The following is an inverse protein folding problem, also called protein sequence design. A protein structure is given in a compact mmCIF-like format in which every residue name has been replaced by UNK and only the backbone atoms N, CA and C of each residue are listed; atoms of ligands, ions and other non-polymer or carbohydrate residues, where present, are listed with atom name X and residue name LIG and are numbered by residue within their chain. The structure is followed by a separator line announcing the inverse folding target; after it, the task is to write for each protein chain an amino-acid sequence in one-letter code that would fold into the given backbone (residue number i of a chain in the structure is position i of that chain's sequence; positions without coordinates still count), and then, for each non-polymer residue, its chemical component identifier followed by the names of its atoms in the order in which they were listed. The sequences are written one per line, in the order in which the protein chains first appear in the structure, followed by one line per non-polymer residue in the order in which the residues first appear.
data_IF_924228056119
#
_entry.id   IF_924228056119
#
_cell.length_a   1.000
_cell.length_b   1.000
_cell.length_c   1.000
_cell.angle_alpha   90.00
_cell.angle_beta   90.00
_cell.angle_gamma   90.00
#
_symmetry.space_group_name_H-M   'P 1'
#
loop_
_entity.id
_entity.type
_entity.pdbx_description
1 polymer ?
#
# COMPACT_ATOMS: atom_id res chain seq x y z
N UNK A 1 50.20 12.48 89.12
CA UNK A 1 50.87 12.59 88.10
C UNK A 1 51.20 11.38 87.02
N UNK A 2 50.65 11.09 86.02
CA UNK A 2 50.48 10.90 84.61
C UNK A 2 51.08 9.21 84.50
N UNK A 3 50.15 8.82 83.93
CA UNK A 3 50.51 6.92 83.88
C UNK A 3 50.32 7.09 82.14
N UNK A 4 51.36 6.06 81.42
CA UNK A 4 51.30 5.41 80.37
C UNK A 4 51.38 5.69 79.33
N UNK A 5 52.33 5.40 78.43
CA UNK A 5 52.77 5.03 76.90
C UNK A 5 53.21 3.36 76.80
N UNK A 6 52.15 3.09 76.49
CA UNK A 6 52.49 1.57 75.72
C UNK A 6 51.91 0.62 74.97
N UNK A 7 51.17 1.16 73.77
CA UNK A 7 50.41 0.16 73.18
C UNK A 7 50.07 0.18 71.74
N UNK A 8 50.55 0.55 70.51
CA UNK A 8 50.15 0.58 69.49
C UNK A 8 50.92 0.26 68.13
N UNK A 9 52.09 -0.22 68.26
CA UNK A 9 53.07 -0.95 67.45
C UNK A 9 52.84 -2.52 67.34
N UNK A 10 52.07 -3.28 67.55
CA UNK A 10 51.57 -4.48 67.74
C UNK A 10 50.90 -4.84 66.81
N UNK A 11 49.80 -4.11 66.33
CA UNK A 11 48.81 -4.66 64.87
C UNK A 11 49.16 -4.37 63.87
N UNK A 12 50.29 -3.88 63.20
CA UNK A 12 50.77 -3.50 61.66
C UNK A 12 51.80 -4.37 61.14
N UNK A 13 52.24 -5.36 61.97
CA UNK A 13 52.97 -6.60 61.43
C UNK A 13 52.21 -7.55 60.85
N UNK A 14 50.68 -7.91 61.46
CA UNK A 14 49.95 -9.15 61.29
C UNK A 14 49.41 -8.67 60.00
N UNK A 15 48.73 -7.37 59.63
CA UNK A 15 48.30 -7.23 58.69
C UNK A 15 49.26 -7.26 57.17
N UNK A 16 50.43 -7.33 57.08
CA UNK A 16 50.88 -7.26 56.53
C UNK A 16 51.43 -8.70 55.33
N UNK A 17 51.33 -9.65 56.45
CA UNK A 17 51.64 -10.98 56.00
C UNK A 17 50.04 -11.88 55.77
N UNK A 18 49.11 -11.26 55.58
CA UNK A 18 47.83 -11.19 55.29
C UNK A 18 47.60 -10.95 53.83
N UNK A 19 48.17 -9.99 53.16
CA UNK A 19 48.21 -9.49 51.88
C UNK A 19 49.24 -10.56 50.91
N UNK A 20 50.69 -10.99 51.74
CA UNK A 20 51.39 -11.47 50.40
C UNK A 20 51.20 -13.54 50.30
N UNK A 21 49.95 -13.54 51.33
CA UNK A 21 49.84 -15.04 51.07
C UNK A 21 48.82 -15.35 50.07
N UNK A 22 48.39 -14.08 49.57
CA UNK A 22 46.90 -13.99 48.29
C UNK A 22 47.33 -13.77 47.16
N UNK A 23 49.11 -13.59 46.75
CA UNK A 23 49.25 -13.41 45.40
C UNK A 23 50.49 -14.73 44.75
N UNK A 24 50.10 -15.66 45.39
CA UNK A 24 50.76 -16.87 44.95
C UNK A 24 49.94 -17.99 44.10
N UNK A 25 48.45 -17.87 43.73
CA UNK A 25 47.27 -18.67 42.92
C UNK A 25 47.80 -18.31 41.23
N UNK A 26 48.98 -18.73 40.74
CA UNK A 26 48.91 -18.69 39.41
C UNK A 26 48.09 -19.79 38.84
N UNK A 27 46.87 -19.15 37.80
CA UNK A 27 45.95 -20.34 37.49
C UNK A 27 46.95 -19.92 36.16
N UNK A 28 47.29 -20.64 34.95
CA UNK A 28 47.56 -20.29 33.45
C UNK A 28 45.90 -20.19 32.92
N UNK A 29 46.19 -18.82 32.34
CA UNK A 29 45.66 -18.15 31.68
C UNK A 29 45.98 -18.84 30.27
N UNK A 30 45.28 -19.68 29.95
CA UNK A 30 44.94 -19.85 28.45
C UNK A 30 44.73 -18.71 27.47
N UNK A 31 45.44 -17.98 26.83
CA UNK A 31 45.21 -17.22 25.70
C UNK A 31 44.59 -17.28 24.80
N UNK A 32 43.32 -18.12 25.12
CA UNK A 32 43.00 -18.18 23.71
C UNK A 32 42.11 -16.69 23.52
N UNK A 33 42.62 -16.47 22.09
CA UNK A 33 42.05 -15.33 21.50
C UNK A 33 40.98 -15.47 20.85
N UNK A 34 40.07 -15.15 22.12
CA UNK A 34 38.73 -14.98 21.73
C UNK A 34 38.95 -13.91 20.56
N UNK A 35 39.06 -14.26 19.25
CA UNK A 35 38.20 -13.15 18.06
C UNK A 35 37.05 -13.08 18.54
N UNK A 36 36.79 -12.12 19.11
CA UNK A 36 35.52 -11.14 19.29
C UNK A 36 34.33 -11.53 18.09
N UNK A 37 33.94 -12.70 17.68
CA UNK A 37 32.85 -12.71 16.96
C UNK A 37 31.72 -11.70 17.42
N UNK A 38 31.65 -10.73 17.17
CA UNK A 38 30.79 -9.52 17.27
C UNK A 38 29.61 -10.24 16.58
N UNK A 39 28.48 -11.53 17.51
CA UNK A 39 27.39 -11.72 16.79
C UNK A 39 26.84 -10.81 15.89
N UNK A 40 26.90 -10.89 14.91
CA UNK A 40 25.95 -10.50 13.95
C UNK A 40 24.87 -10.98 14.12
N UNK A 41 23.97 -10.59 14.96
CA UNK A 41 22.54 -10.66 15.46
C UNK A 41 21.78 -10.56 13.73
N UNK A 42 22.14 -11.51 13.14
CA UNK A 42 21.41 -11.67 11.98
C UNK A 42 19.93 -11.91 12.44
N UNK A 43 18.91 -10.64 12.51
CA UNK A 43 17.86 -10.70 13.33
C UNK A 43 17.36 -11.26 11.61
N UNK A 44 16.53 -12.32 11.93
CA UNK A 44 16.17 -13.00 10.48
C UNK A 44 14.81 -11.98 10.32
N UNK A 45 15.05 -11.42 8.90
CA UNK A 45 14.32 -10.68 8.40
C UNK A 45 12.75 -11.65 7.64
N UNK A 46 11.86 -10.48 8.02
CA UNK A 46 10.20 -11.01 8.16
C UNK A 46 9.64 -11.15 6.71
N UNK A 47 11.08 -11.61 5.92
CA UNK A 47 10.85 -11.58 4.34
C UNK A 47 9.76 -12.89 4.44
N UNK A 48 8.67 -12.97 4.16
CA UNK A 48 7.88 -13.51 4.10
C UNK A 48 6.10 -13.51 4.99
N UNK A 49 6.61 -12.27 6.21
CA UNK A 49 5.49 -12.06 7.05
C UNK A 49 4.57 -10.61 6.24
N UNK A 50 5.29 -10.54 5.24
CA UNK A 50 4.69 -9.21 4.80
C UNK A 50 3.51 -9.14 3.70
N UNK A 51 2.69 -9.79 3.70
CA UNK A 51 1.14 -9.75 3.75
C UNK A 51 0.19 -9.72 5.33
N UNK A 52 0.61 -8.23 5.16
CA UNK A 52 -0.09 -8.24 6.96
C UNK A 52 -1.44 -8.53 6.90
N UNK A 53 -1.74 -9.28 8.03
CA UNK A 53 -2.71 -10.45 8.18
C UNK A 53 -3.92 -9.16 8.21
N UNK A 54 -3.75 -8.03 8.89
CA UNK A 54 -4.92 -7.63 8.30
C UNK A 54 -5.24 -7.25 6.84
N UNK A 55 -4.46 -7.45 5.67
CA UNK A 55 -4.95 -7.29 4.40
C UNK A 55 -5.91 -8.77 4.28
N UNK A 56 -6.04 -9.84 4.67
CA UNK A 56 -7.01 -10.86 4.56
C UNK A 56 -8.46 -10.17 5.48
N UNK A 57 -8.41 -9.66 6.35
CA UNK A 57 -9.20 -8.89 7.15
C UNK A 57 -10.28 -8.16 6.15
N UNK A 58 -9.56 -6.83 5.52
CA UNK A 58 -9.74 -6.06 4.46
C UNK A 58 -10.69 -6.80 3.34
N UNK A 59 -10.02 -8.31 2.84
CA UNK A 59 -10.71 -8.49 1.82
C UNK A 59 -12.01 -8.74 2.66
N UNK A 60 -11.86 -9.43 3.81
CA UNK A 60 -13.18 -10.45 4.74
C UNK A 60 -14.34 -9.12 4.95
N UNK A 61 -13.86 -8.31 4.40
CA UNK A 61 -15.21 -6.95 4.78
C UNK A 61 -15.82 -7.16 3.87
N UNK A 62 -15.48 -7.27 2.51
CA UNK A 62 -16.46 -8.06 1.48
C UNK A 62 -17.48 -8.83 0.97
N UNK A 63 -17.10 -9.97 2.67
CA UNK A 63 -18.35 -10.87 2.82
C UNK A 63 -19.05 -10.58 3.58
N UNK A 64 -18.73 -9.38 4.63
CA UNK A 64 -19.56 -9.16 5.60
C UNK A 64 -21.15 -9.34 4.97
N UNK A 65 -22.37 -9.66 5.57
CA UNK A 65 -23.60 -9.07 5.18
C UNK A 65 -23.68 -7.49 4.91
N UNK A 66 -24.40 -7.55 4.29
CA UNK A 66 -24.57 -5.73 3.75
C UNK A 66 -23.57 -5.13 2.91
N UNK A 67 -22.11 -5.86 2.57
CA UNK A 67 -21.24 -5.53 2.09
C UNK A 67 -21.62 -5.50 0.43
N UNK A 68 -21.05 -4.64 -0.39
CA UNK A 68 -21.62 -4.86 -2.17
C UNK A 68 -20.93 -5.80 -2.52
N UNK A 69 -21.23 -6.33 -3.68
CA UNK A 69 -19.96 -7.41 -4.39
C UNK A 69 -19.27 -6.75 -5.55
N UNK A 70 -19.06 -5.81 -5.17
CA UNK A 70 -18.37 -4.73 -6.07
C UNK A 70 -16.91 -5.48 -6.50
N UNK A 71 -15.86 -6.18 -5.24
CA UNK A 71 -14.93 -6.71 -4.97
C UNK A 71 -13.86 -5.21 -4.49
N UNK A 72 -14.12 -4.34 -4.37
CA UNK A 72 -13.63 -2.67 -4.14
C UNK A 72 -12.78 -3.10 -2.96
N UNK A 73 -12.97 -3.88 -1.44
CA UNK A 73 -12.26 -4.36 -0.54
C UNK A 73 -11.17 -5.15 -0.75
N UNK A 74 -11.12 -6.10 -2.15
CA UNK A 74 -10.12 -7.05 -2.61
C UNK A 74 -8.90 -6.10 -3.26
N UNK A 75 -9.27 -4.81 -4.05
CA UNK A 75 -8.96 -4.44 -4.72
C UNK A 75 -8.33 -2.97 -3.53
N UNK A 76 -8.47 -2.62 -2.32
CA UNK A 76 -7.84 -1.82 -1.49
C UNK A 76 -6.73 -2.84 -0.69
N UNK A 77 -7.08 -4.21 -0.66
CA UNK A 77 -6.17 -4.81 -0.33
C UNK A 77 -5.27 -5.30 -0.93
N UNK A 78 -5.42 -4.82 -2.36
CA UNK A 78 -4.08 -5.01 -3.48
C UNK A 78 -3.19 -3.93 -3.35
N UNK A 79 -3.71 -2.85 -3.85
CA UNK A 79 -2.88 -1.59 -3.63
C UNK A 79 -2.79 -0.99 -2.69
N UNK A 80 -2.86 -1.60 -1.35
CA UNK A 80 -2.30 -1.42 0.18
C UNK A 80 -0.74 -1.60 0.35
N UNK A 81 0.03 -2.48 -0.57
CA UNK A 81 0.97 -3.27 -0.37
C UNK A 81 1.54 -2.43 -1.20
N UNK A 82 1.25 -1.90 -2.41
CA UNK A 82 2.13 -0.91 -2.63
C UNK A 82 2.39 0.29 -1.93
N UNK A 83 1.85 0.60 -0.97
CA UNK A 83 2.17 1.93 0.17
C UNK A 83 3.13 1.08 1.00
N UNK A 84 3.59 0.48 1.22
CA UNK A 84 4.29 -0.33 1.97
C UNK A 84 6.01 -0.63 1.75
N UNK A 85 5.95 -0.74 0.62
CA UNK A 85 7.30 -0.30 -0.24
C UNK A 85 8.30 0.90 0.31
N UNK A 86 9.22 0.62 0.42
CA UNK A 86 10.37 1.31 1.09
C UNK A 86 10.70 2.80 0.05
N UNK A 87 10.11 3.12 -1.12
CA UNK A 87 10.49 4.25 -1.66
C UNK A 87 8.95 4.56 -2.02
N UNK A 88 7.87 4.45 -1.38
CA UNK A 88 6.55 4.83 -1.77
C UNK A 88 6.48 5.72 -0.76
N UNK A 89 5.58 6.71 -1.12
CA UNK A 89 4.93 8.18 -0.02
C UNK A 89 4.51 7.41 0.84
N UNK A 90 4.90 7.90 2.56
CA UNK A 90 4.52 7.42 3.53
C UNK A 90 3.04 7.75 3.43
N UNK A 91 2.47 8.98 3.23
CA UNK A 91 0.94 9.43 3.59
C UNK A 91 0.27 8.85 2.49
N UNK A 92 0.71 7.70 1.05
CA UNK A 92 -0.43 7.27 0.33
C UNK A 92 -1.36 6.17 0.56
N UNK A 93 -1.14 5.45 2.00
CA UNK A 93 -1.85 4.19 2.63
C UNK A 93 -2.99 5.05 3.41
N UNK A 94 -3.10 6.19 3.66
CA UNK A 94 -4.75 6.95 4.62
C UNK A 94 -5.26 6.79 3.48
N UNK A 95 -5.44 7.70 2.10
CA UNK A 95 -6.56 7.64 1.51
C UNK A 95 -6.94 6.11 1.14
N UNK A 96 -6.59 4.97 1.39
CA UNK A 96 -6.95 3.39 1.39
C UNK A 96 -7.24 3.36 2.63
N UNK A 97 -7.27 3.43 3.42
CA UNK A 97 -7.85 3.30 4.67
C UNK A 97 -9.17 3.83 5.53
N UNK A 98 -8.64 5.25 4.81
CA UNK A 98 -9.98 6.48 4.79
C UNK A 98 -11.29 5.55 4.42
N UNK A 99 -10.89 5.04 2.92
CA UNK A 99 -11.99 4.29 1.97
C UNK A 99 -12.74 3.12 2.89
N UNK A 100 -11.86 2.50 3.74
CA UNK A 100 -12.36 1.51 3.94
C UNK A 100 -13.65 1.85 4.70
N UNK A 101 -13.34 2.60 6.08
CA UNK A 101 -13.95 3.37 7.23
C UNK A 101 -15.59 4.04 6.18
N UNK A 102 -15.07 4.70 5.52
CA UNK A 102 -16.34 5.36 4.77
C UNK A 102 -17.07 4.33 4.28
N UNK A 103 -16.78 3.24 3.49
CA UNK A 103 -17.72 2.03 3.19
C UNK A 103 -18.06 1.33 4.18
N UNK A 104 -17.09 1.20 5.13
CA UNK A 104 -18.22 0.31 6.71
C UNK A 104 -18.94 1.33 6.92
N UNK A 105 -19.02 2.08 7.03
CA UNK A 105 -20.41 3.40 7.36
C UNK A 105 -21.50 3.17 6.38
N UNK A 106 -21.20 3.44 4.75
CA UNK A 106 -22.09 3.40 4.13
C UNK A 106 -22.66 1.80 4.08
N UNK A 107 -22.29 0.78 4.21
CA UNK A 107 -23.33 -0.57 4.26
C UNK A 107 -23.35 -0.85 5.55
N UNK A 108 -22.81 -0.14 6.52
CA UNK A 108 -23.57 -0.81 7.54
C UNK A 108 -22.82 -1.93 8.75
N UNK A 109 -21.52 -1.88 8.48
CA UNK A 109 -20.72 -2.53 9.44
C UNK A 109 -19.12 -1.68 10.12
N UNK A 110 -19.55 -0.20 9.97
CA UNK A 110 -18.69 0.56 10.35
C UNK A 110 -17.59 -0.10 11.46
N UNK A 111 -18.18 -0.77 12.67
CA UNK A 111 -16.78 -1.21 13.59
C UNK A 111 -16.50 -2.24 13.33
N UNK A 112 -16.64 -3.03 12.16
CA UNK A 112 -15.61 -4.01 11.64
C UNK A 112 -14.51 -3.22 10.69
N UNK A 113 -15.37 -2.27 9.99
CA UNK A 113 -14.36 -1.92 8.95
C UNK A 113 -13.64 -0.61 10.17
N UNK A 114 -13.65 -0.24 10.89
CA UNK A 114 -12.64 1.02 11.61
C UNK A 114 -11.62 -0.15 12.24
N UNK A 115 -12.19 -1.07 12.72
CA UNK A 115 -11.14 -1.89 13.36
C UNK A 115 -10.03 -2.70 12.74
N UNK A 116 -10.28 -3.20 11.06
CA UNK A 116 -9.37 -3.38 10.43
C UNK A 116 -8.89 -2.11 9.68
N UNK A 117 -9.26 -1.18 9.70
CA UNK A 117 -8.64 -0.08 8.71
C UNK A 117 -7.71 0.72 10.24
N UNK A 118 -8.00 0.51 11.25
CA UNK A 118 -6.91 1.40 12.23
C UNK A 118 -5.78 0.37 12.70
N UNK A 119 -5.90 -1.23 12.16
CA UNK A 119 -4.68 -1.98 12.15
C UNK A 119 -3.90 -1.78 10.70
N UNK A 120 -4.45 -1.29 10.08
CA UNK A 120 -4.33 -1.03 8.69
C UNK A 120 -3.07 0.26 8.85
N UNK A 121 -3.44 1.23 8.89
CA UNK A 121 -2.18 2.49 8.70
C UNK A 121 -2.01 1.84 10.00
N UNK A 122 -1.61 1.19 10.84
CA UNK A 122 -0.62 1.25 11.98
C UNK A 122 0.39 -0.36 11.81
N UNK A 123 0.06 -0.50 10.02
CA UNK A 123 1.10 -1.37 9.95
C UNK A 123 2.64 -0.73 9.93
N UNK A 124 3.50 -1.26 9.98
CA UNK A 124 4.96 -1.27 9.35
C UNK A 124 5.28 -1.25 7.74
N UNK A 125 5.78 0.41 7.64
CA UNK A 125 6.17 0.35 6.17
C UNK A 125 7.64 0.25 6.05
N UNK A 126 8.05 -0.73 5.18
CA UNK A 126 9.64 -0.99 4.53
C UNK A 126 10.74 0.16 4.44
N UNK A 127 11.74 -0.30 4.79
CA UNK A 127 12.93 1.35 4.47
C UNK A 127 14.30 0.41 4.33
N UNK A 128 14.55 1.29 3.43
CA UNK A 128 15.82 0.55 2.89
C UNK A 128 17.10 1.38 3.62
N UNK A 129 17.68 0.55 4.91
CA UNK A 129 19.13 0.31 5.55
C UNK A 129 20.30 1.22 5.25
N UNK A 130 20.42 0.84 3.33
CA UNK A 130 21.32 1.08 2.59
C UNK A 130 21.40 2.96 2.21
N UNK A 131 20.48 3.31 2.48
CA UNK A 131 19.81 4.60 1.96
C UNK A 131 20.39 5.42 2.12
N UNK A 132 21.50 5.99 2.94
CA UNK A 132 22.50 6.85 3.59
C UNK A 132 21.20 7.79 4.68
N UNK A 133 21.39 8.84 4.35
CA UNK A 133 20.73 9.77 5.34
C UNK A 133 19.29 9.78 4.72
N UNK A 134 18.41 8.42 4.24
CA UNK A 134 17.36 8.04 4.43
C UNK A 134 16.92 6.78 5.01
N UNK A 135 18.21 5.85 5.37
CA UNK A 135 18.21 4.52 6.39
C UNK A 135 17.77 4.87 7.06
N UNK A 136 16.43 5.50 7.54
CA UNK A 136 15.23 5.62 8.66
C UNK A 136 14.19 5.40 8.33
N UNK A 137 13.22 5.18 8.95
CA UNK A 137 11.97 5.50 8.74
C UNK A 137 11.30 6.55 8.60
N UNK A 138 9.84 6.74 7.83
CA UNK A 138 9.30 7.55 7.01
C UNK A 138 7.83 7.88 6.76
N UNK A 139 7.64 8.43 7.66
CA UNK A 139 6.11 9.10 8.26
C UNK A 139 5.82 10.33 7.98
N UNK A 140 4.21 10.00 7.68
CA UNK A 140 3.69 10.95 6.82
C UNK A 140 3.24 12.75 7.45
N UNK A 141 3.72 13.76 6.85
CA UNK A 141 3.99 14.82 6.92
C UNK A 141 2.67 15.42 7.24
N UNK A 142 1.47 15.09 6.47
CA UNK A 142 0.56 15.81 5.92
C UNK A 142 -0.55 16.00 7.16
N UNK A 143 -0.86 17.07 8.03
CA UNK A 143 -1.52 17.15 9.21
C UNK A 143 -3.26 17.50 8.77
N UNK A 144 -3.82 16.92 7.28
CA UNK A 144 -5.17 16.68 6.71
C UNK A 144 -5.44 15.20 6.95
N UNK A 145 -4.10 14.16 6.97
CA UNK A 145 -4.38 12.86 6.34
C UNK A 145 -4.09 12.13 8.23
N UNK A 146 -4.84 11.33 8.38
CA UNK A 146 -5.96 10.60 7.91
C UNK A 146 -7.00 11.80 8.03
N UNK A 147 -8.02 11.53 7.10
CA UNK A 147 -9.44 12.36 7.02
C UNK A 147 -10.12 11.73 8.41
N UNK A 148 -10.41 10.62 8.29
CA UNK A 148 -11.38 9.85 9.44
C UNK A 148 -10.99 9.71 10.69
N UNK A 149 -11.87 10.92 11.63
CA UNK A 149 -11.28 10.93 12.58
C UNK A 149 -10.92 9.63 13.75
N UNK A 150 -11.59 8.40 13.28
CA UNK A 150 -11.23 6.96 13.96
C UNK A 150 -9.75 6.82 13.43
N UNK A 151 -8.97 7.32 12.54
CA UNK A 151 -7.70 6.71 12.38
C UNK A 151 -6.97 7.76 12.75
N UNK A 152 -7.35 9.08 12.99
CA UNK A 152 -5.99 9.70 14.17
C UNK A 152 -5.54 9.11 14.98
N UNK A 153 -4.52 9.26 15.52
CA UNK A 153 -3.33 9.19 16.79
C UNK A 153 -3.04 7.90 16.72
N UNK A 154 -2.97 7.18 15.98
CA UNK A 154 -2.44 5.78 15.12
C UNK A 154 -0.92 5.69 14.96
N UNK A 155 0.15 5.14 15.37
CA UNK A 155 1.66 5.24 15.59
C UNK A 155 1.47 3.91 14.38
N UNK A 156 2.26 3.96 13.28
CA UNK A 156 2.80 2.98 12.67
C UNK A 156 3.67 2.07 13.15
N UNK A 157 4.05 0.73 13.10
CA UNK A 157 4.95 0.06 13.32
C UNK A 157 6.36 0.50 13.01
N UNK A 158 7.56 0.12 13.37
CA UNK A 158 8.87 0.37 12.92
C UNK A 158 9.32 -0.96 13.04
N UNK A 159 10.35 -1.18 11.65
CA UNK A 159 11.12 -2.20 11.87
C UNK A 159 12.16 -2.84 13.69
N UNK A 160 11.83 -3.35 14.06
CA UNK A 160 13.30 -3.69 15.04
C UNK A 160 14.33 -3.49 15.42
N UNK A 161 14.95 -3.55 13.96
CA UNK A 161 16.25 -2.73 13.73
C UNK A 161 16.53 -1.44 13.62
N UNK A 162 15.57 -0.91 13.30
CA UNK A 162 15.50 0.83 13.36
C UNK A 162 15.44 1.27 15.19
N UNK A 163 16.12 1.92 15.14
CA UNK A 163 16.48 2.13 16.36
C UNK A 163 18.34 2.76 17.00
N UNK A 164 18.85 3.62 16.78
CA UNK A 164 19.91 4.41 17.66
C UNK A 164 20.17 5.68 17.15
N UNK A 165 19.47 6.65 16.66
CA UNK A 165 19.46 7.71 16.95
C UNK A 165 19.13 8.85 17.97
N UNK A 166 19.20 7.81 19.32
CA UNK A 166 18.59 8.50 20.48
C UNK A 166 16.66 8.57 20.74
N UNK A 167 16.09 8.58 21.44
CA UNK A 167 15.12 8.64 21.82
C UNK A 167 14.76 6.41 22.32
N UNK A 168 13.23 6.74 22.04
CA UNK A 168 12.89 5.00 22.26
C UNK A 168 13.43 3.82 21.30
N UNK A 169 13.62 3.08 22.06
CA UNK A 169 13.72 2.03 21.18
C UNK A 169 12.41 1.66 19.87
N UNK A 170 13.06 1.20 19.19
CA UNK A 170 11.98 0.60 18.03
C UNK A 170 10.93 -0.70 19.22
N UNK A 171 11.03 -1.51 19.96
CA UNK A 171 10.65 -2.67 21.13
C UNK A 171 9.73 -1.48 21.49
N UNK A 172 10.08 -0.48 22.30
CA UNK A 172 9.55 0.45 23.39
C UNK A 172 7.99 0.80 22.39
N UNK A 173 8.98 1.66 21.37
CA UNK A 173 7.74 2.28 20.03
C UNK A 173 6.75 1.27 19.82
N UNK A 174 6.80 0.43 19.36
CA UNK A 174 6.44 -0.34 18.66
C UNK A 174 5.10 -1.42 19.37
N UNK A 175 5.17 -1.05 20.87
CA UNK A 175 4.64 -1.63 22.47
C UNK A 175 3.49 -0.43 22.24
N UNK A 176 4.58 1.16 22.57
CA UNK A 176 2.90 1.62 22.04
C UNK A 176 2.10 2.00 20.73
N UNK A 177 2.98 1.73 19.39
CA UNK A 177 1.98 1.36 18.61
C UNK A 177 1.21 0.73 18.29
N UNK A 178 1.30 -0.21 18.61
CA UNK A 178 0.50 -1.21 18.83
C UNK A 178 -0.60 -1.16 19.85
N UNK A 179 -0.76 -0.28 20.93
CA UNK A 179 -1.65 0.33 21.98
C UNK A 179 -2.31 1.27 21.47
N UNK A 180 -1.90 1.74 20.21
CA UNK A 180 -2.79 2.87 19.33
C UNK A 180 -3.29 2.47 19.09
N UNK A 181 -3.23 1.03 18.24
CA UNK A 181 -4.16 0.29 17.02
C UNK A 181 -5.65 0.20 17.62
N UNK A 182 -5.75 -0.22 19.34
CA UNK A 182 -7.03 -0.95 19.75
C UNK A 182 -7.90 0.59 20.80
N UNK A 183 -7.52 1.64 20.94
CA UNK A 183 -7.78 2.62 21.78
C UNK A 183 -7.95 3.73 20.61
N UNK A 184 -9.43 4.74 20.75
CA UNK A 184 -9.15 5.84 19.85
C UNK A 184 -8.92 6.62 20.70
N UNK A 185 -8.28 7.59 20.54
CA UNK A 185 -7.94 8.45 21.33
C UNK A 185 -7.34 10.20 20.48
N UNK A 186 -8.96 10.20 19.16
CA UNK A 186 -8.72 10.95 18.80
C UNK A 186 -8.56 12.93 18.90
N UNK A 187 -8.76 12.97 19.95
CA UNK A 187 -8.78 14.50 20.75
C UNK A 187 -7.40 14.48 21.24
N UNK A 188 -6.40 13.78 21.29
CA UNK A 188 -5.00 13.57 21.91
C UNK A 188 -4.11 14.15 20.65
N UNK A 189 -3.89 14.26 19.23
CA UNK A 189 -3.51 14.63 18.53
C UNK A 189 -4.28 15.36 17.60
N UNK A 190 -5.16 16.22 17.76
CA UNK A 190 -5.37 17.10 16.95
C UNK A 190 -4.57 18.01 16.22
N UNK A 191 -4.59 18.28 15.19
CA UNK A 191 -3.83 19.37 14.26
C UNK A 191 -2.13 18.77 13.85
N UNK A 192 -2.09 17.61 14.45
CA UNK A 192 -0.47 16.84 14.44
C UNK A 192 -0.91 15.99 13.16
N UNK A 193 0.19 15.60 12.73
CA UNK A 193 0.68 14.87 11.34
C UNK A 193 1.45 13.61 12.11
N UNK A 194 0.90 12.30 11.31
CA UNK A 194 1.81 11.23 11.83
C UNK A 194 2.97 11.11 12.58
N UNK A 195 4.17 11.72 11.44
CA UNK A 195 5.04 12.11 11.95
C UNK A 195 5.60 12.96 13.12
N UNK A 196 4.72 13.83 13.52
CA UNK A 196 4.62 14.64 14.53
C UNK A 196 4.11 14.16 15.76
N UNK A 197 3.34 12.83 15.55
CA UNK A 197 2.85 11.98 16.54
C UNK A 197 3.98 11.48 16.82
N UNK A 198 4.73 10.27 16.22
CA UNK A 198 5.93 9.62 16.14
C UNK A 198 6.71 10.49 16.83
N UNK A 199 7.32 11.63 16.87
CA UNK A 199 8.13 12.67 17.12
C UNK A 199 7.95 12.96 18.87
N UNK A 200 6.25 13.04 19.03
CA UNK A 200 6.01 13.10 20.42
C UNK A 200 6.09 11.90 21.02
N UNK A 201 5.61 10.71 20.75
CA UNK A 201 5.62 9.78 20.93
C UNK A 201 7.38 9.14 21.60
N UNK A 202 8.23 9.68 20.88
CA UNK A 202 9.23 9.82 22.13
C UNK A 202 10.74 9.06 20.72
N UNK A 203 10.29 9.14 19.59
CA UNK A 203 10.76 7.72 18.60
C UNK A 203 11.51 8.94 17.61
N UNK A 204 12.80 8.78 17.41
CA UNK A 204 13.41 10.10 16.85
C UNK A 204 14.57 9.74 15.80
N UNK A 205 14.36 8.20 15.35
CA UNK A 205 15.00 7.46 14.61
C UNK A 205 14.51 8.02 13.15
N UNK A 206 14.03 8.99 12.80
CA UNK A 206 12.86 9.15 11.02
C UNK A 206 13.59 10.36 10.41
N UNK A 207 13.28 9.77 8.97
CA UNK A 207 13.57 10.70 7.42
C UNK A 207 13.33 12.03 8.21
N UNK A 208 14.72 13.26 8.11
CA UNK A 208 14.70 14.29 8.78
C UNK A 208 13.39 15.00 7.55
N UNK A 209 13.14 15.17 6.66
CA UNK A 209 12.34 15.29 5.53
C UNK A 209 11.76 14.41 4.92
N UNK A 210 10.35 14.13 5.38
CA UNK A 210 9.30 13.38 4.53
C UNK A 210 8.41 13.43 4.06
N UNK A 211 8.21 14.87 3.77
CA UNK A 211 6.95 15.88 3.74
C UNK A 211 6.85 16.44 2.17
N UNK A 212 7.74 16.13 1.17
CA UNK A 212 7.31 16.26 -0.03
C UNK A 212 6.82 14.77 -0.71
N UNK A 213 5.90 14.28 -0.93
CA UNK A 213 6.24 13.94 -2.46
C UNK A 213 7.36 13.67 -3.44
N UNK A 214 8.04 12.75 -3.51
CA UNK A 214 8.64 12.41 -4.43
C UNK A 214 7.84 12.57 -6.06
N UNK A 215 8.12 13.80 -6.64
CA UNK A 215 7.56 13.98 -8.00
C UNK A 215 8.43 12.77 -8.50
N UNK A 216 7.40 11.12 -8.64
CA UNK A 216 7.56 10.59 -9.43
C UNK A 216 6.62 10.70 -10.14
N UNK A 217 6.70 10.89 -11.46
CA UNK A 217 5.86 10.58 -12.66
C UNK A 217 4.71 9.21 -12.45
N UNK A 218 5.14 8.17 -11.74
CA UNK A 218 4.07 6.81 -11.70
C UNK A 218 3.55 7.02 -10.12
N UNK A 219 3.07 7.79 -10.06
CA UNK A 219 1.57 7.39 -9.45
C UNK A 219 0.43 7.01 -10.12
N UNK A 220 -0.27 6.04 -9.72
CA UNK A 220 -1.61 5.34 -10.16
C UNK A 220 -2.74 6.48 -9.57
N UNK A 221 -3.29 7.27 -10.69
CA UNK A 221 -4.23 8.16 -10.20
C UNK A 221 -5.20 7.51 -9.19
N UNK A 222 -5.20 8.74 -8.29
CA UNK A 222 -5.92 8.81 -7.22
C UNK A 222 -7.56 8.19 -7.49
N UNK A 223 -8.04 8.15 -7.37
CA UNK A 223 -9.86 7.68 -7.76
C UNK A 223 -10.32 8.82 -7.15
N UNK A 224 -10.79 9.55 -8.09
CA UNK A 224 -11.55 10.75 -7.84
C UNK A 224 -12.91 10.43 -7.99
N UNK A 225 -13.72 10.86 -7.34
CA UNK A 225 -15.37 10.61 -7.59
C UNK A 225 -15.76 11.37 -8.58
N UNK A 226 -16.40 10.84 -9.55
CA UNK A 226 -17.75 11.76 -10.36
C UNK A 226 -17.23 12.89 -11.35
N UNK A 227 -17.97 12.42 -12.87
CA UNK A 227 -17.21 13.57 -13.87
C UNK A 227 -18.15 15.11 -13.29
N UNK A 228 -17.35 15.72 -13.56
CA UNK A 228 -18.54 16.77 -14.43
C UNK A 228 -17.50 17.17 -15.87
N UNK A 229 -18.32 17.58 -16.78
CA UNK A 229 -18.02 17.57 -18.45
C UNK A 229 -16.96 18.69 -18.65
N UNK A 230 -15.28 18.72 -19.23
CA UNK A 230 -14.71 19.57 -19.77
C UNK A 230 -14.66 19.26 -20.79
N UNK A 231 -14.50 20.33 -21.20
CA UNK A 231 -14.69 20.51 -23.35
C UNK A 231 -12.73 20.67 -23.83
N UNK A 232 -12.92 19.68 -24.74
CA UNK A 232 -11.03 19.57 -24.83
C UNK A 232 -11.10 20.84 -26.27
N UNK A 233 -9.88 21.51 -25.46
CA UNK A 233 -9.17 22.33 -26.52
C UNK A 233 -8.37 23.30 -25.86
N UNK A 234 -6.85 23.23 -25.93
CA UNK A 234 -5.99 23.95 -26.35
C UNK A 234 -4.95 23.85 -25.24
N UNK A 235 -3.59 23.48 -25.34
CA UNK A 235 -2.65 23.62 -25.34
C UNK A 235 -1.96 24.61 -25.10
N UNK A 236 -0.52 24.09 -23.35
CA UNK A 236 -0.04 24.75 -22.67
C UNK A 236 0.73 25.62 -23.17
N UNK A 237 1.72 26.61 -22.16
CA UNK A 237 2.86 27.21 -22.04
C UNK A 237 2.77 27.94 -20.52
N UNK A 238 3.88 27.40 -20.32
CA UNK A 238 4.80 27.87 -18.72
C UNK A 238 4.95 29.38 -18.74
N UNK A 239 4.85 29.34 -17.45
CA UNK A 239 5.84 31.35 -16.72
C UNK A 239 5.00 32.16 -16.36
N UNK A 240 5.39 32.31 -15.03
CA UNK A 240 5.54 33.63 -14.55
C UNK A 240 4.47 34.14 -13.18
N UNK A 241 5.54 34.74 -12.13
CA UNK A 241 4.75 34.78 -10.86
C UNK A 241 4.45 36.18 -10.68
N UNK A 242 3.58 36.90 -9.89
CA UNK A 242 3.27 37.43 -8.31
C UNK A 242 1.47 38.26 -8.95
N UNK A 243 0.83 38.15 -7.49
CA UNK A 243 0.75 38.87 -6.43
C UNK A 243 -0.94 39.35 -7.07
N UNK A 244 -1.77 39.68 -6.10
CA UNK A 244 -2.51 40.01 -5.24
C UNK A 244 -3.93 40.83 -5.44
N UNK A 245 -5.17 39.81 -5.09
CA UNK A 245 -6.11 41.08 -4.10
C UNK A 245 -7.45 41.47 -4.74
N UNK A 246 -8.75 40.80 -4.25
CA UNK A 246 -9.74 41.63 -3.79
C UNK A 246 -10.85 41.08 -4.55
N UNK A 247 -11.94 40.65 -4.32
CA UNK A 247 -13.75 40.92 -4.36
C UNK A 247 -14.40 41.10 -5.63
N UNK A 248 -15.64 39.92 -5.27
CA UNK A 248 -17.16 40.22 -5.49
C UNK A 248 -17.69 40.53 -6.96
N UNK A 249 -18.81 39.83 -6.79
CA UNK A 249 -20.09 40.01 -7.16
C UNK A 249 -20.42 38.96 -8.70
N UNK A 250 -21.62 38.46 -8.65
CA UNK A 250 -22.56 38.11 -9.69
C UNK A 250 -22.61 37.49 -10.94
N UNK A 251 -23.80 36.11 -10.18
CA UNK A 251 -24.46 35.62 -11.37
C UNK A 251 -25.30 36.39 -12.36
N UNK A 252 -25.45 35.83 -13.77
CA UNK A 252 -26.83 35.59 -14.34
C UNK A 252 -26.61 35.28 -15.40
N UNK A 253 -27.92 34.12 -16.29
CA UNK A 253 -28.53 33.99 -16.99
C UNK A 253 -27.79 32.54 -17.81
N UNK A 254 -28.51 32.11 -18.39
CA UNK A 254 -28.74 30.48 -19.30
C UNK A 254 -29.16 31.21 -20.79
N UNK A 255 -28.16 30.39 -21.64
CA UNK A 255 -28.17 30.39 -22.96
C UNK A 255 -28.66 29.42 -23.22
N UNK A 256 -29.59 28.79 -24.26
CA UNK A 256 -30.12 27.76 -24.94
C UNK A 256 -29.26 27.66 -26.45
N UNK A 257 -28.51 26.71 -26.27
CA UNK A 257 -27.99 26.79 -27.56
C UNK A 257 -28.48 25.21 -28.33
N UNK A 258 -29.06 25.40 -30.13
CA UNK A 258 -29.53 24.53 -30.65
C UNK A 258 -28.55 24.04 -31.40
N UNK A 259 -28.25 22.75 -31.78
CA UNK A 259 -26.97 22.66 -32.52
C UNK A 259 -27.61 21.17 -33.43
N UNK A 260 -27.77 21.94 -34.88
CA UNK A 260 -28.21 21.54 -36.08
C UNK A 260 -27.22 19.97 -36.52
N UNK A 261 -27.32 19.26 -36.62
CA UNK A 261 -25.61 18.34 -37.19
C UNK A 261 -26.50 17.72 -38.96
N UNK A 262 -25.64 18.37 -39.89
CA UNK A 262 -26.05 17.92 -41.52
C UNK A 262 -25.19 16.48 -41.35
N UNK A 263 -25.18 15.19 -41.60
CA UNK A 263 -24.22 14.29 -42.08
C UNK A 263 -24.68 14.48 -43.91
N UNK A 264 -23.44 14.27 -44.20
CA UNK A 264 -23.59 14.29 -46.09
C UNK A 264 -23.41 12.88 -46.58
N UNK A 265 -24.40 12.23 -47.17
CA UNK A 265 -24.41 11.20 -47.52
C UNK A 265 -23.34 10.76 -48.49
N UNK A 266 -22.20 9.78 -48.50
CA UNK A 266 -21.46 9.27 -49.82
C UNK A 266 -21.78 8.36 -50.25
N UNK A 267 -21.62 7.77 -50.98
CA UNK A 267 -22.35 6.66 -52.06
C UNK A 267 -21.41 5.27 -51.52
N UNK A 268 -22.66 4.21 -52.07
CA UNK A 268 -22.19 2.77 -51.70
C UNK A 268 -21.50 1.95 -52.89
N UNK A 269 -20.94 0.80 -52.16
CA UNK A 269 -20.76 -0.67 -53.27
C UNK A 269 -21.06 -1.62 -52.21
N UNK A 270 -22.31 -2.63 -52.10
CA UNK A 270 -21.88 -3.84 -52.28
C UNK A 270 -21.75 -4.39 -51.02
N UNK A 271 -22.67 -5.64 -50.34
CA UNK A 271 -22.56 -6.07 -49.36
C UNK A 271 -21.92 -7.22 -49.18
N UNK A 272 -21.78 -7.97 -47.79
CA UNK A 272 -22.26 -9.31 -47.74
C UNK A 272 -23.11 -9.61 -46.94
N UNK A 273 -23.88 -10.50 -46.63
CA UNK A 273 -25.00 -10.86 -46.15
C UNK A 273 -24.38 -11.43 -44.78
N UNK A 274 -24.65 -11.20 -43.82
CA UNK A 274 -24.80 -11.65 -42.47
C UNK A 274 -24.51 -10.87 -41.08
N UNK A 275 -25.50 -10.20 -40.79
CA UNK A 275 -25.22 -9.34 -39.19
C UNK A 275 -24.17 -10.16 -38.33
N UNK A 276 -23.11 -9.65 -37.17
CA UNK A 276 -22.54 -9.96 -35.93
C UNK A 276 -23.77 -10.63 -35.20
N UNK A 277 -23.65 -11.63 -35.10
CA UNK A 277 -25.04 -11.98 -33.51
C UNK A 277 -24.40 -11.33 -32.67
N UNK A 278 -25.38 -10.60 -31.95
CA UNK A 278 -25.37 -10.18 -30.23
C UNK A 278 -24.94 -11.34 -29.78
N UNK A 279 -24.01 -10.66 -28.84
CA UNK A 279 -23.45 -11.58 -27.75
C UNK A 279 -24.71 -12.18 -26.60
N UNK A 280 -25.14 -13.35 -27.02
CA UNK A 280 -25.72 -13.64 -26.24
C UNK A 280 -25.46 -14.01 -24.67
N UNK A 281 -26.10 -13.67 -23.78
CA UNK A 281 -26.09 -13.66 -22.29
C UNK A 281 -26.09 -15.35 -21.99
N UNK A 282 -25.15 -15.91 -22.65
CA UNK A 282 -25.25 -17.38 -22.32
C UNK A 282 -23.71 -18.28 -22.68
N UNK A 283 -22.67 -18.06 -21.75
CA UNK A 283 -21.73 -18.45 -22.08
C UNK A 283 -21.75 -20.36 -22.63
N UNK A 284 -21.65 -20.86 -23.54
CA UNK A 284 -21.72 -22.35 -23.27
C UNK A 284 -20.27 -23.14 -22.81
N UNK A 285 -20.46 -23.86 -21.87
CA UNK A 285 -19.39 -24.37 -21.16
C UNK A 285 -18.16 -24.43 -21.67
N UNK A 286 -16.93 -24.15 -21.44
CA UNK A 286 -15.49 -23.93 -22.05
C UNK A 286 -15.30 -22.78 -22.92
N UNK A 287 -16.51 -21.98 -22.75
CA UNK A 287 -15.77 -20.41 -23.91
C UNK A 287 -14.92 -19.50 -22.89
N UNK A 288 -13.91 -19.18 -23.73
CA UNK A 288 -12.89 -17.96 -22.89
C UNK A 288 -13.47 -17.15 -23.28
N UNK A 289 -14.22 -16.16 -22.12
CA UNK A 289 -14.46 -14.64 -21.98
C UNK A 289 -13.90 -13.23 -22.09
N UNK A 290 -12.50 -14.03 -21.74
CA UNK A 290 -11.37 -12.84 -22.36
C UNK A 290 -11.16 -12.61 -23.17
N UNK A 291 -11.74 -11.05 -23.82
CA UNK A 291 -11.37 -10.94 -24.83
C UNK A 291 -10.35 -9.98 -25.01
N UNK A 292 -9.70 -9.46 -24.23
CA UNK A 292 -8.18 -8.73 -24.47
C UNK A 292 -7.13 -9.50 -24.66
N UNK A 293 -6.46 -9.16 -26.15
CA UNK A 293 -5.95 -9.55 -26.84
C UNK A 293 -4.37 -9.51 -27.18
N UNK A 294 -3.80 -8.42 -26.20
CA UNK A 294 -2.45 -7.18 -26.04
C UNK A 294 -1.86 -8.71 -25.58
N UNK A 295 -0.72 -8.98 -26.13
CA UNK A 295 0.57 -10.01 -25.53
C UNK A 295 1.65 -9.50 -25.81
N UNK A 296 1.85 -8.62 -24.55
CA UNK A 296 3.55 -7.90 -24.69
C UNK A 296 4.49 -8.81 -24.76
N UNK A 297 5.41 -8.75 -24.87
CA UNK A 297 6.88 -9.65 -24.83
C UNK A 297 5.98 -10.95 -24.88
N UNK A 298 5.15 -11.37 -25.95
CA UNK A 298 4.68 -12.76 -25.98
C UNK A 298 3.82 -13.22 -24.59
N UNK A 299 3.30 -12.77 -23.84
CA UNK A 299 2.53 -12.90 -22.83
C UNK A 299 1.32 -12.33 -23.12
N UNK A 300 0.29 -13.42 -23.01
CA UNK A 300 -1.00 -13.03 -23.33
C UNK A 300 -1.76 -13.02 -22.04
N UNK A 301 -3.12 -12.42 -21.68
CA UNK A 301 -3.90 -12.80 -20.64
C UNK A 301 -4.11 -13.95 -20.70
N UNK A 302 -4.03 -14.71 -19.29
CA UNK A 302 -5.07 -16.49 -19.04
C UNK A 302 -6.38 -16.37 -19.97
N UNK A 303 -6.52 -17.27 -20.01
CA UNK A 303 -8.15 -17.44 -20.37
C UNK A 303 -8.98 -17.49 -18.98
N UNK A 304 -10.00 -17.23 -19.30
CA UNK A 304 -11.38 -17.00 -18.45
C UNK A 304 -12.72 -18.17 -18.88
N UNK A 305 -12.80 -19.11 -18.16
CA UNK A 305 -13.26 -20.11 -18.52
C UNK A 305 -14.97 -20.19 -18.40
N UNK A 306 -16.16 -19.75 -19.05
CA UNK A 306 -17.31 -20.08 -18.28
C UNK A 306 -17.40 -21.84 -18.04
N UNK A 307 -17.83 -21.91 -16.31
CA UNK A 307 -18.05 -23.40 -16.83
C UNK A 307 -19.55 -23.81 -15.60
N UNK A 308 -20.31 -22.97 -15.34
CA UNK A 308 -21.35 -22.92 -14.53
C UNK A 308 -21.07 -23.18 -13.11
N UNK A 309 -22.59 -23.45 -12.32
CA UNK A 309 -22.33 -23.41 -10.85
C UNK A 309 -21.85 -22.42 -10.07
N UNK A 310 -21.80 -22.68 -9.20
CA UNK A 310 -22.02 -21.41 -7.65
C UNK A 310 -20.48 -20.43 -8.01
N UNK A 311 -19.08 -21.26 -8.74
CA UNK A 311 -18.32 -20.21 -9.10
C UNK A 311 -17.84 -20.21 -10.60
N UNK A 312 -18.26 -19.67 -11.28
CA UNK A 312 -18.83 -20.39 -12.69
C UNK A 312 -17.50 -19.20 -13.64
N UNK A 313 -16.68 -18.70 -13.09
CA UNK A 313 -15.95 -18.15 -14.01
C UNK A 313 -14.79 -18.68 -13.35
N UNK A 314 -13.78 -19.45 -14.31
CA UNK A 314 -12.29 -19.80 -13.96
C UNK A 314 -11.33 -19.20 -14.59
N UNK A 315 -10.41 -18.97 -13.93
CA UNK A 315 -8.95 -18.42 -14.48
C UNK A 315 -7.86 -19.81 -15.19
N UNK A 316 -7.40 -20.15 -15.89
CA UNK A 316 -6.72 -21.37 -16.47
C UNK A 316 -5.47 -20.72 -16.53
N UNK A 317 -4.51 -21.06 -15.68
CA UNK A 317 -2.61 -20.60 -16.77
C UNK A 317 -1.86 -21.96 -16.34
N UNK A 318 -1.48 -21.90 -17.97
CA UNK A 318 -0.82 -23.66 -18.14
C UNK A 318 -1.45 -24.56 -17.88
N UNK A 319 -2.76 -24.67 -18.23
CA UNK A 319 -3.34 -25.87 -18.26
C UNK A 319 -4.18 -26.23 -16.68
N UNK A 320 -4.16 -25.07 -15.67
CA UNK A 320 -4.32 -25.48 -14.42
C UNK A 320 -5.19 -24.35 -13.77
N UNK A 321 -5.65 -24.76 -12.85
CA UNK A 321 -7.05 -23.73 -12.42
C UNK A 321 -5.85 -22.55 -11.77
N UNK A 322 -6.13 -21.53 -11.61
CA UNK A 322 -5.08 -20.55 -10.73
C UNK A 322 -6.30 -19.83 -10.14
N UNK A 323 -7.62 -19.92 -10.19
CA UNK A 323 -8.66 -19.06 -9.37
C UNK A 323 -10.10 -19.58 -10.24
N UNK A 324 -11.27 -19.32 -9.42
CA UNK A 324 -12.71 -19.59 -9.67
C UNK A 324 -13.23 -17.96 -8.81
N UNK A 325 -14.48 -17.79 -9.88
CA UNK A 325 -14.72 -16.41 -8.96
C UNK A 325 -16.13 -16.52 -9.42
N UNK A 326 -16.92 -15.99 -8.80
CA UNK A 326 -18.27 -15.65 -8.82
C UNK A 326 -18.91 -14.74 -9.96
N UNK A 327 -17.97 -13.71 -10.57
CA UNK A 327 -18.37 -12.80 -11.16
C UNK A 327 -16.98 -12.73 -12.32
N UNK A 328 -17.82 -12.68 -13.42
CA UNK A 328 -16.64 -12.41 -14.49
C UNK A 328 -15.40 -10.96 -14.25
N UNK A 329 -16.17 -10.09 -14.26
CA UNK A 329 -14.88 -8.79 -13.86
C UNK A 329 -13.99 -8.88 -13.28
N UNK A 330 -14.27 -9.77 -11.68
CA UNK A 330 -13.22 -10.67 -11.00
C UNK A 330 -12.28 -11.36 -11.55
N UNK A 331 -13.05 -12.45 -12.39
CA UNK A 331 -11.97 -13.42 -12.62
C UNK A 331 -11.52 -12.54 -13.96
N UNK A 332 -11.85 -11.93 -14.44
CA UNK A 332 -11.40 -10.88 -15.83
C UNK A 332 -10.34 -10.16 -15.48
N UNK A 333 -10.19 -9.00 -13.98
CA UNK A 333 -9.13 -8.52 -13.55
C UNK A 333 -8.44 -9.50 -12.78
N UNK A 334 -8.61 -10.35 -12.91
CA UNK A 334 -7.82 -11.88 -12.26
C UNK A 334 -6.16 -12.09 -13.61
N UNK A 335 -7.16 -12.62 -14.80
CA UNK A 335 -6.31 -12.52 -16.30
C UNK A 335 -5.18 -11.64 -15.90
N UNK A 336 -5.97 -10.17 -16.40
CA UNK A 336 -5.04 -9.18 -16.70
C UNK A 336 -3.74 -9.25 -15.74
N UNK A 337 -3.94 -9.07 -14.25
CA UNK A 337 -3.05 -9.02 -13.35
C UNK A 337 -2.21 -10.49 -13.75
N UNK A 338 -2.40 -11.58 -13.77
CA UNK A 338 -1.45 -12.73 -14.19
C UNK A 338 -0.49 -12.45 -15.28
N UNK A 339 -1.65 -11.95 -16.36
CA UNK A 339 -0.96 -11.36 -17.78
C UNK A 339 0.74 -10.20 -17.20
N UNK A 340 0.55 -9.54 -16.76
CA UNK A 340 0.88 -8.29 -15.80
C UNK A 340 2.67 -9.29 -14.79
N UNK A 341 2.26 -10.02 -14.42
CA UNK A 341 3.54 -10.46 -13.70
C UNK A 341 4.30 -11.54 -14.49
N UNK A 342 3.58 -11.87 -15.38
CA UNK A 342 4.27 -12.96 -16.73
C UNK A 342 4.84 -11.98 -17.42
N UNK A 343 4.78 -10.93 -17.59
CA UNK A 343 5.25 -10.22 -18.42
C UNK A 343 6.49 -9.11 -17.69
N UNK A 344 6.16 -9.19 -16.35
CA UNK A 344 7.17 -8.20 -15.90
C UNK A 344 8.45 -9.34 -15.23
N UNK A 345 7.87 -10.55 -15.31
CA UNK A 345 8.68 -11.28 -15.31
C UNK A 345 9.88 -11.85 -16.42
N UNK A 346 9.31 -11.83 -17.84
CA UNK A 346 10.20 -11.87 -19.08
C UNK A 346 10.90 -10.47 -18.59
N UNK A 347 10.66 -9.00 -18.53
CA UNK A 347 11.67 -8.31 -18.47
C UNK A 347 12.35 -8.23 -17.66
N UNK A 348 12.36 -8.51 -16.24
CA UNK A 348 12.94 -8.99 -14.86
C UNK A 348 14.09 -10.29 -15.33
N UNK A 349 13.65 -10.88 -15.97
CA UNK A 349 14.67 -12.01 -16.36
C UNK A 349 15.58 -11.42 -17.48
N UNK A 350 15.75 -10.67 -17.90
CA UNK A 350 16.65 -10.01 -18.82
C UNK A 350 16.19 -10.85 -20.07
N UNK A 351 15.34 -11.89 -20.17
CA UNK A 351 14.96 -12.32 -21.65
C UNK A 351 14.20 -11.48 -22.91
N UNK A 352 14.21 -10.35 -22.45
CA UNK A 352 13.37 -9.71 -23.29
C UNK A 352 13.98 -7.83 -23.05
N UNK A 353 14.01 -7.07 -23.84
CA UNK A 353 13.94 -5.79 -23.66
C UNK A 353 13.16 -5.15 -23.54
N UNK A 354 13.08 -4.47 -22.21
CA UNK A 354 11.74 -3.88 -21.94
C UNK A 354 11.66 -2.87 -20.79
N UNK A 355 10.70 -2.44 -20.18
CA UNK A 355 10.46 -2.28 -19.17
C UNK A 355 9.62 -2.88 -18.23
N UNK A 356 8.92 -2.58 -16.81
CA UNK A 356 7.88 -3.29 -16.22
C UNK A 356 6.62 -2.27 -16.38
N UNK A 357 6.83 -0.54 -16.39
CA UNK A 357 6.22 0.17 -16.98
C UNK A 357 5.87 0.06 -18.29
N UNK A 358 6.34 -0.46 -19.39
CA UNK A 358 5.41 -1.15 -20.72
C UNK A 358 4.00 -2.68 -19.95
N UNK A 359 4.57 -3.00 -19.09
CA UNK A 359 3.82 -4.29 -18.66
C UNK A 359 2.32 -3.41 -17.77
N UNK A 360 3.16 -2.75 -17.43
CA UNK A 360 1.70 -1.68 -16.57
C UNK A 360 0.76 -1.02 -17.30
N UNK A 361 1.63 -0.33 -18.14
CA UNK A 361 0.05 0.35 -19.51
C UNK A 361 -0.45 -1.19 -20.32
N UNK A 362 0.47 -2.19 -20.51
CA UNK A 362 -0.90 -3.20 -21.12
C UNK A 362 -1.80 -3.69 -19.92
N UNK A 363 -1.30 -3.95 -18.82
CA UNK A 363 -2.67 -3.89 -17.80
C UNK A 363 -3.58 -3.04 -17.45
N UNK A 364 -3.42 -2.02 -17.89
CA UNK A 364 -4.46 -1.22 -17.61
C UNK A 364 -5.16 -0.95 -18.78
N UNK A 365 -4.54 -1.49 -19.96
CA UNK A 365 -5.40 -1.49 -21.66
C UNK A 365 -6.26 -2.99 -21.33
N UNK A 366 -5.76 -4.00 -20.22
CA UNK A 366 -6.51 -4.93 -20.47
C UNK A 366 -7.89 -4.72 -19.35
N UNK A 367 -7.39 -4.03 -18.24
CA UNK A 367 -8.43 -3.67 -17.01
C UNK A 367 -9.43 -2.89 -17.73
N UNK A 368 -8.88 -2.03 -18.74
CA UNK A 368 -10.11 -1.12 -19.29
C UNK A 368 -11.00 -1.41 -20.62
N UNK A 369 -10.38 -2.66 -21.01
CA UNK A 369 -10.97 -3.53 -21.75
C UNK A 369 -12.43 -4.21 -21.49
N UNK A 370 -12.29 -4.52 -19.97
CA UNK A 370 -12.92 -4.65 -19.52
C UNK A 370 -14.24 -3.80 -18.87
N UNK A 371 -13.67 -3.04 -18.36
CA UNK A 371 -14.57 -1.78 -18.44
C UNK A 371 -15.49 -1.70 -19.22
N UNK A 372 -14.81 -1.42 -20.75
CA UNK A 372 -15.50 -1.10 -21.73
C UNK A 372 -17.11 -2.78 -22.19
N UNK A 373 -16.17 -3.61 -22.04
CA UNK A 373 -16.87 -4.77 -22.26
C UNK A 373 -18.53 -5.11 -21.20
N UNK A 374 -18.42 -4.32 -19.77
CA UNK A 374 -19.31 -4.17 -19.22
C UNK A 374 -20.25 -2.92 -19.43
N UNK A 375 -19.35 -2.10 -19.58
CA UNK A 375 -20.56 -0.96 -20.21
C UNK A 375 -21.73 -1.24 -20.96
N UNK A 376 -20.76 -1.99 -22.38
CA UNK A 376 -21.58 -2.49 -23.50
C UNK A 376 -22.61 -3.73 -23.35
N UNK A 377 -22.78 -4.28 -22.45
CA UNK A 377 -23.54 -5.31 -21.74
C UNK A 377 -24.63 -4.66 -21.22
N UNK A 378 -24.36 -3.38 -20.39
CA UNK A 378 -25.37 -2.93 -19.57
C UNK A 378 -25.74 -1.98 -20.90
N UNK A 379 -25.87 -1.41 -21.54
CA UNK A 379 -26.23 -0.04 -22.39
C UNK A 379 -27.54 -1.57 -23.48
N UNK A 380 -27.09 -2.40 -24.11
CA UNK A 380 -27.45 -3.76 -24.72
C UNK A 380 -29.06 -3.80 -23.61
N UNK A 381 -29.09 -4.17 -22.14
CA UNK A 381 -30.16 -4.27 -21.86
C UNK A 381 -31.59 -3.36 -21.91
N UNK A 382 -30.68 -1.61 -21.58
CA UNK A 382 -31.30 -0.95 -21.66
C UNK A 382 -32.27 0.02 -22.88
N UNK A 383 -31.59 -0.79 -24.25
CA UNK A 383 -32.70 -0.67 -25.56
C UNK A 383 -33.56 -1.50 -26.03
N UNK A 384 -33.87 -2.56 -24.91
CA UNK A 384 -35.05 -3.72 -25.65
C UNK A 384 -36.19 -3.38 -24.38
N UNK A 385 -36.55 -2.34 -23.87
CA UNK A 385 -37.57 -1.73 -23.07
C UNK A 385 -38.78 -0.89 -24.14
#
# INVERSE_FOLDING_TARGET
MTSSRASTKKSSIIALLALVALLLVSTPTTSATAIASRDVQLFKRRFGQENPTVLNDVRALGRLPGSPPDGRFDQIAGAFIGTLLAAADPCARYPLADEVVERGKMFGFADQAIKVARQLVGVEKNFNPFAGDKAHPAFCNDPALPKSEELRCILPQVDPVSGGNGGLSAAEFNAKAVATMTVQNANKCAGMSVRQQVLAAGFKDVVSNAGAAPTNPQQPPAATTTPTPEDPNKGGKNGGNKGNGNNDGQCTATATVTMTVTVTAGSGAAAPTEAPNAPSTGGSSGSNVQTFTGALFGKPAPPVNFVGGTRPFQVIVGGKLNGDFLQAGAALGRSCDVQHNQCANEVNSQRVKGSVGQCDQQNNECHAAIAQGQASAAKLQQGGK
#
